data_IF_026610460569
#
_entry.id   IF_026610460569
#
_cell.length_a   1.000
_cell.length_b   1.000
_cell.length_c   1.000
_cell.angle_alpha   90.00
_cell.angle_beta   90.00
_cell.angle_gamma   90.00
#
_symmetry.space_group_name_H-M   'P 1'
#
loop_
_entity.id
_entity.type
_entity.pdbx_description
1 polymer ?
#
# COMPACT_ATOMS: atom_id res chain seq x y z
N UNK A 1 -11.85 -0.91 7.73
CA UNK A 1 -11.58 0.65 7.13
C UNK A 1 -11.32 1.11 5.91
N UNK A 2 -11.83 1.79 5.66
CA UNK A 2 -12.11 2.53 4.53
C UNK A 2 -11.72 4.06 4.49
N UNK A 3 -10.77 4.36 4.16
CA UNK A 3 -9.61 5.60 4.01
C UNK A 3 -9.47 5.68 2.76
N UNK A 4 -9.52 6.96 2.12
CA UNK A 4 -8.80 7.66 0.85
C UNK A 4 -7.61 7.92 1.37
N UNK A 5 -6.86 7.56 -0.03
CA UNK A 5 -5.31 8.63 -0.18
C UNK A 5 -5.87 9.96 -1.42
N UNK A 6 -5.47 10.99 -0.26
CA UNK A 6 -5.94 12.34 -0.74
C UNK A 6 -4.48 12.94 -1.17
N UNK A 7 -3.69 12.69 -0.89
CA UNK A 7 -2.16 12.95 -1.85
C UNK A 7 -1.35 12.06 -2.41
N UNK A 8 -0.68 13.11 -2.75
CA UNK A 8 0.69 11.43 -3.90
C UNK A 8 0.93 11.07 -2.29
N UNK A 9 1.61 9.85 -2.82
CA UNK A 9 2.53 9.09 -1.28
C UNK A 9 3.89 9.26 -2.14
N UNK A 10 4.47 9.84 -0.79
CA UNK A 10 5.71 10.28 -0.46
C UNK A 10 6.55 9.17 -0.04
N UNK A 11 7.77 9.19 -0.22
CA UNK A 11 9.14 8.38 0.78
C UNK A 11 8.51 6.88 0.31
N UNK A 12 8.89 6.21 -0.49
CA UNK A 12 8.28 5.32 -1.14
C UNK A 12 9.44 4.45 -0.84
N UNK A 13 9.18 3.70 -0.24
CA UNK A 13 10.29 2.47 0.26
C UNK A 13 9.52 0.99 -0.36
N UNK A 14 10.62 0.44 -0.70
CA UNK A 14 10.46 -1.37 -1.04
C UNK A 14 10.75 -1.99 0.00
N UNK A 15 9.91 -2.50 1.22
CA UNK A 15 9.83 -3.95 2.10
C UNK A 15 10.50 -4.92 1.52
N UNK A 16 10.01 -5.71 0.43
CA UNK A 16 9.97 -7.21 -0.46
C UNK A 16 9.65 -7.02 -1.19
N UNK A 17 9.92 -7.57 -1.95
CA UNK A 17 9.83 -8.31 -3.78
C UNK A 17 10.00 -9.82 -3.91
N UNK A 18 9.00 -9.92 -5.21
CA UNK A 18 8.44 -11.46 -5.31
C UNK A 18 8.54 -12.63 -4.09
N UNK A 19 9.67 -13.16 -3.75
CA UNK A 19 9.36 -14.68 -2.93
C UNK A 19 9.90 -14.26 -1.83
N UNK A 20 10.03 -12.80 -1.34
CA UNK A 20 10.43 -12.00 -0.37
C UNK A 20 9.06 -11.59 0.29
N UNK A 21 7.91 -12.00 -0.68
CA UNK A 21 6.28 -11.83 -0.04
C UNK A 21 5.63 -13.08 0.20
N UNK A 22 5.59 -13.15 1.62
CA UNK A 22 5.17 -14.27 2.29
C UNK A 22 3.35 -14.69 1.59
N UNK A 23 2.93 -13.64 0.96
CA UNK A 23 1.56 -14.13 0.33
C UNK A 23 1.28 -13.70 -0.98
N UNK A 24 2.95 -13.52 -1.61
CA UNK A 24 2.87 -13.49 -3.26
C UNK A 24 2.01 -14.61 -3.97
N UNK A 25 1.65 -15.89 -3.15
CA UNK A 25 0.93 -16.98 -3.87
C UNK A 25 -0.21 -16.64 -4.33
N UNK A 26 -1.11 -15.82 -3.05
CA UNK A 26 -1.87 -15.12 -3.05
C UNK A 26 -2.47 -14.45 -4.16
N UNK A 27 -1.23 -13.33 -4.12
CA UNK A 27 -1.23 -12.16 -4.98
C UNK A 27 -1.56 -12.63 -6.65
N UNK A 28 -0.74 -13.65 -6.75
CA UNK A 28 -0.54 -14.30 -8.03
C UNK A 28 -1.88 -14.94 -8.62
N UNK A 29 -2.79 -15.29 -7.65
CA UNK A 29 -3.91 -16.65 -7.50
C UNK A 29 -4.95 -14.95 -8.01
N UNK A 30 -5.16 -14.19 -7.42
CA UNK A 30 -5.91 -13.34 -7.31
C UNK A 30 -6.18 -11.70 -8.35
N UNK A 31 -4.55 -11.69 -8.40
CA UNK A 31 -4.38 -10.05 -9.55
C UNK A 31 -3.78 -10.57 -10.77
N UNK A 32 -3.29 -11.84 -10.72
CA UNK A 32 -2.41 -12.28 -11.96
C UNK A 32 -0.60 -12.81 -11.58
N UNK A 33 0.03 -13.22 -12.50
CA UNK A 33 1.28 -13.08 -12.59
C UNK A 33 2.04 -11.92 -12.60
N UNK A 34 3.28 -11.85 -12.11
CA UNK A 34 3.57 -10.01 -11.87
C UNK A 34 5.20 -10.93 -11.18
N UNK A 35 5.87 -9.24 -11.41
CA UNK A 35 6.88 -8.75 -10.42
C UNK A 35 6.51 -8.36 -9.23
N UNK A 36 5.71 -9.01 -8.69
CA UNK A 36 4.97 -7.95 -7.55
C UNK A 36 6.23 -7.62 -6.22
N UNK A 37 5.91 -6.06 -5.78
CA UNK A 37 6.66 -5.75 -4.60
C UNK A 37 5.47 -5.09 -3.77
N UNK A 38 6.06 -5.56 -2.56
CA UNK A 38 5.52 -4.55 -1.38
C UNK A 38 6.25 -3.50 -1.15
N UNK A 39 5.19 -2.60 -0.45
CA UNK A 39 5.91 -1.08 -0.36
C UNK A 39 4.99 -0.44 0.28
N UNK A 40 6.20 0.50 1.19
CA UNK A 40 5.53 1.69 1.82
C UNK A 40 5.63 2.97 1.46
N UNK A 41 5.11 3.57 1.89
CA UNK A 41 5.04 5.25 2.00
C UNK A 41 4.38 5.77 2.74
N UNK A 42 4.17 7.32 3.11
CA UNK A 42 3.72 8.37 3.68
C UNK A 42 2.67 9.14 2.75
N UNK A 43 1.30 9.10 3.14
CA UNK A 43 0.15 10.26 2.09
C UNK A 43 -0.67 10.66 3.19
N UNK A 44 -1.32 12.22 3.17
CA UNK A 44 -2.36 12.35 3.62
C UNK A 44 -3.40 11.40 2.88
N UNK A 45 -4.75 11.18 4.33
CA UNK A 45 -5.66 10.18 4.60
C UNK A 45 -6.70 10.83 5.10
N UNK A 46 -7.98 10.55 4.30
CA UNK A 46 -9.42 11.06 4.68
C UNK A 46 -9.87 9.85 5.48
N UNK A 47 -9.92 10.04 6.89
CA UNK A 47 -10.74 8.24 7.59
C UNK A 47 -12.32 8.92 7.29
N UNK A 48 -12.90 7.80 7.67
CA UNK A 48 -14.51 7.43 7.29
C UNK A 48 -15.37 8.78 7.97
N UNK A 49 -14.66 9.23 9.09
CA UNK A 49 -15.48 9.73 10.27
C UNK A 49 -15.34 11.52 9.82
N UNK A 50 -14.45 11.46 8.44
CA UNK A 50 -13.86 13.13 7.97
C UNK A 50 -12.51 13.56 8.50
N UNK A 51 -12.01 12.76 9.17
CA UNK A 51 -10.42 13.51 9.85
C UNK A 51 -9.58 12.85 8.53
N UNK A 52 -8.85 14.08 8.76
CA UNK A 52 -7.65 14.15 7.58
C UNK A 52 -6.29 14.30 8.15
N UNK A 53 -5.65 12.78 8.06
CA UNK A 53 -4.12 12.45 9.07
C UNK A 53 -3.44 11.83 7.80
N UNK A 54 -2.14 12.11 8.53
CA UNK A 54 -0.94 11.76 7.78
C UNK A 54 -0.61 10.13 8.38
N UNK A 55 -0.32 9.35 7.52
CA UNK A 55 -0.18 7.86 7.77
C UNK A 55 0.71 7.39 6.87
N UNK A 56 1.67 6.30 7.60
CA UNK A 56 2.48 5.33 6.80
C UNK A 56 1.42 4.36 6.23
N UNK A 57 1.33 4.11 4.84
CA UNK A 57 0.59 3.12 4.09
C UNK A 57 1.53 2.58 3.50
N UNK A 58 0.87 0.99 3.72
CA UNK A 58 1.65 -0.17 2.75
C UNK A 58 0.68 -0.93 1.88
N UNK A 59 1.29 -1.44 0.61
CA UNK A 59 0.69 -1.54 -0.43
C UNK A 59 1.33 -2.72 -1.51
N UNK A 60 0.78 -3.67 -2.38
CA UNK A 60 1.27 -4.66 -3.37
C UNK A 60 0.91 -3.95 -4.34
N UNK A 61 2.20 -3.86 -5.41
CA UNK A 61 2.36 -3.12 -6.91
C UNK A 61 2.99 -4.30 -7.81
N UNK A 62 2.44 -4.73 -8.87
CA UNK A 62 3.35 -5.02 -9.94
C UNK A 62 3.01 -4.09 -11.00
N UNK A 63 3.97 -4.30 -11.88
CA UNK A 63 3.90 -4.06 -13.84
C UNK A 63 3.09 -4.46 -14.38
N UNK A 64 1.78 -3.60 -14.98
CA UNK A 64 1.13 -3.94 -15.92
C UNK A 64 -0.24 -4.27 -14.86
N UNK A 65 -0.62 -4.58 -13.35
CA UNK A 65 -1.36 -4.67 -12.64
C UNK A 65 -1.77 -3.37 -11.86
N UNK A 66 -0.86 -2.85 -11.59
CA UNK A 66 -1.20 -1.65 -10.75
C UNK A 66 -1.29 -1.49 -9.17
N UNK A 67 -1.26 -1.13 -8.24
CA UNK A 67 -1.32 -0.78 -6.94
C UNK A 67 -2.98 -1.79 -6.20
N UNK A 68 -2.32 -2.42 -5.41
CA UNK A 68 -3.54 -3.13 -4.93
C UNK A 68 -3.60 -3.54 -2.95
N UNK A 69 -4.30 -3.78 -2.44
CA UNK A 69 -4.21 -3.92 -0.88
C UNK A 69 -3.77 -2.34 -0.41
N UNK A 70 -3.81 -1.29 -0.48
CA UNK A 70 -3.54 -0.34 0.42
C UNK A 70 -4.06 -0.96 2.28
N UNK A 71 -2.98 -0.41 3.38
CA UNK A 71 -3.12 -0.72 4.14
C UNK A 71 -2.37 0.30 5.13
N UNK A 72 -3.03 1.28 6.08
CA UNK A 72 -2.56 1.74 7.07
C UNK A 72 -1.84 1.18 8.32
N UNK A 73 -0.76 1.85 8.43
CA UNK A 73 0.12 0.95 9.46
C UNK A 73 1.06 1.76 10.60
N UNK A 74 0.82 2.74 10.34
CA UNK A 74 0.36 4.20 11.57
C UNK A 74 0.16 5.27 10.89
N UNK A 75 -0.13 6.34 12.57
CA UNK A 75 -0.02 7.33 11.73
C UNK A 75 1.01 7.92 12.18
N UNK A 76 0.83 9.63 11.57
CA UNK A 76 2.64 9.75 11.19
C UNK A 76 2.21 11.57 12.09
N UNK A 77 0.82 12.17 12.08
CA UNK A 77 0.83 12.95 12.95
C UNK A 77 0.78 12.73 14.57
N UNK A 78 1.93 12.69 15.23
CA UNK A 78 1.86 12.89 16.69
C UNK A 78 2.40 14.35 17.38
#
# INVERSE_FOLDING_TARGET
>A
MHFQIISDITQIETIAVNRGIRELRRLRKIYGKGRWRKLKGSAKIELENGEMRTAEIHWYEATGIGRKEFKIKRFLDT
#
